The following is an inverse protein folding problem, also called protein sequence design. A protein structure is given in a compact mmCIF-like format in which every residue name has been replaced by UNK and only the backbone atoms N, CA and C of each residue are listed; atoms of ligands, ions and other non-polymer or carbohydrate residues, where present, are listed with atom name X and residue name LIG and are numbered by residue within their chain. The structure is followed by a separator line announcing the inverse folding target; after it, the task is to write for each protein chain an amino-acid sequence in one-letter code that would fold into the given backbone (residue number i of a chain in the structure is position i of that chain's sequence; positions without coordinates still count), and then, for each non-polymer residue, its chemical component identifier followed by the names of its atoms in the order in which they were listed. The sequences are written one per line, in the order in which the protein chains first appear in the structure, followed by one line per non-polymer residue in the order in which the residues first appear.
data_IF_457888253911
#
_entry.id   IF_457888253911
#
_cell.length_a   1.000
_cell.length_b   1.000
_cell.length_c   1.000
_cell.angle_alpha   90.00
_cell.angle_beta   90.00
_cell.angle_gamma   90.00
#
_symmetry.space_group_name_H-M   'P 1'
#
loop_
_entity.id
_entity.type
_entity.pdbx_description
1 polymer ?
#
# COMPACT_ATOMS: atom_id res chain seq x y z
N UNK A 1 -3.70 -62.70 20.32
CA UNK A 1 -3.78 -64.11 21.52
C UNK A 1 -2.71 -64.90 20.24
N UNK A 2 -2.03 -65.98 22.04
CA UNK A 2 -1.65 -65.96 22.81
C UNK A 2 -0.26 -64.84 23.42
N UNK A 3 0.01 -64.86 24.38
CA UNK A 3 -0.30 -65.57 26.21
C UNK A 3 -0.05 -64.91 27.09
N UNK A 4 0.52 -64.95 28.22
CA UNK A 4 0.74 -63.89 29.19
C UNK A 4 2.02 -64.19 30.32
N UNK A 5 2.15 -63.40 31.43
CA UNK A 5 3.19 -63.54 32.46
C UNK A 5 4.74 -63.52 32.00
N UNK A 6 5.52 -63.34 32.93
CA UNK A 6 5.05 -62.85 34.26
C UNK A 6 6.71 -62.16 35.27
N UNK A 7 6.19 -61.44 35.61
CA UNK A 7 7.64 -60.86 36.96
C UNK A 7 7.42 -59.40 37.47
N UNK A 8 6.92 -59.56 38.52
CA UNK A 8 6.91 -58.90 39.64
C UNK A 8 8.06 -58.82 40.62
N UNK A 9 9.35 -57.38 40.37
CA UNK A 9 9.70 -57.68 41.72
C UNK A 9 9.53 -56.15 42.37
N UNK A 10 9.40 -56.09 44.09
CA UNK A 10 9.00 -55.25 44.85
C UNK A 10 9.84 -54.24 45.81
N UNK A 11 9.72 -53.17 45.83
CA UNK A 11 10.43 -52.22 46.75
C UNK A 11 9.32 -50.97 47.34
N UNK A 12 8.88 -51.31 47.96
CA UNK A 12 8.76 -49.85 49.19
C UNK A 12 9.92 -49.17 49.70
N UNK A 13 9.76 -47.97 49.59
CA UNK A 13 9.75 -47.28 51.11
C UNK A 13 10.23 -45.59 50.33
N UNK A 14 9.69 -44.31 50.76
CA UNK A 14 8.94 -43.74 52.07
C UNK A 14 8.10 -42.71 51.59
N UNK A 15 7.49 -42.61 52.48
CA UNK A 15 6.40 -41.48 52.53
C UNK A 15 6.73 -40.05 52.89
N UNK A 16 5.99 -39.19 51.82
CA UNK A 16 5.97 -38.04 52.80
C UNK A 16 4.30 -37.20 52.34
N UNK A 17 3.59 -36.86 53.18
CA UNK A 17 2.31 -36.72 53.07
C UNK A 17 1.54 -35.36 53.17
N UNK A 18 0.49 -35.13 52.17
CA UNK A 18 -0.41 -33.97 52.53
C UNK A 18 0.06 -32.64 52.05
N UNK A 19 -1.19 -32.56 50.82
CA UNK A 19 -1.35 -31.25 50.45
C UNK A 19 -2.26 -30.72 49.42
N UNK A 20 -3.37 -30.67 50.51
CA UNK A 20 -4.97 -30.71 49.49
C UNK A 20 -5.79 -29.55 49.18
N UNK A 21 -5.59 -28.65 48.31
CA UNK A 21 -5.88 -27.48 47.70
C UNK A 21 -7.06 -27.84 46.30
N UNK A 22 -7.96 -28.10 46.42
CA UNK A 22 -8.39 -27.37 44.93
C UNK A 22 -9.54 -26.01 45.16
N UNK A 23 -8.67 -24.78 44.20
CA UNK A 23 -9.99 -23.63 43.94
C UNK A 23 -9.48 -23.11 42.81
N UNK A 24 -10.61 -22.29 42.30
CA UNK A 24 -10.75 -21.44 40.52
C UNK A 24 -9.72 -21.07 40.59
N UNK A 25 -9.31 -20.92 39.11
CA UNK A 25 -8.61 -19.36 38.49
C UNK A 25 -9.93 -19.31 36.97
N UNK A 26 -10.65 -18.87 37.43
CA UNK A 26 -11.38 -18.12 36.38
C UNK A 26 -10.99 -16.79 36.94
N UNK A 27 -11.17 -15.47 35.62
CA UNK A 27 -10.22 -14.24 35.93
C UNK A 27 -8.79 -14.02 35.90
N UNK A 28 -8.30 -14.39 34.09
CA UNK A 28 -7.42 -13.99 33.94
C UNK A 28 -8.01 -12.99 32.81
N UNK A 29 -7.94 -11.78 33.02
CA UNK A 29 -8.39 -10.34 32.21
C UNK A 29 -6.95 -10.41 30.70
N UNK A 30 -7.68 -10.10 29.55
CA UNK A 30 -6.37 -10.09 28.55
C UNK A 30 -5.16 -9.02 28.94
N UNK A 31 -4.71 -9.54 29.22
CA UNK A 31 -3.94 -8.14 29.23
C UNK A 31 -3.35 -7.32 27.48
N UNK A 32 -3.75 -6.18 27.81
CA UNK A 32 -4.12 -5.13 26.50
C UNK A 32 -2.64 -5.32 26.39
N UNK A 33 -2.27 -5.25 24.90
CA UNK A 33 -0.65 -4.83 24.51
C UNK A 33 -0.63 -3.52 24.75
N UNK A 34 -0.64 -2.11 25.26
CA UNK A 34 0.03 -1.27 25.33
C UNK A 34 0.94 -1.07 23.93
N UNK A 35 0.51 -0.21 22.66
CA UNK A 35 0.85 0.18 21.77
C UNK A 35 2.22 1.00 22.09
N UNK A 36 3.57 0.35 22.13
CA UNK A 36 4.41 1.84 22.17
C UNK A 36 3.95 2.96 21.23
N UNK A 37 3.97 4.11 21.47
CA UNK A 37 3.98 5.35 20.95
C UNK A 37 4.67 5.60 19.99
N UNK A 38 4.40 5.62 18.42
CA UNK A 38 4.71 5.96 17.47
C UNK A 38 5.51 7.63 17.44
N UNK A 39 7.17 7.87 17.73
CA UNK A 39 7.85 8.74 17.70
C UNK A 39 7.12 9.88 16.94
N UNK A 40 6.88 11.13 17.81
CA UNK A 40 5.91 12.18 16.88
C UNK A 40 7.25 12.38 15.74
N UNK A 41 6.17 12.80 15.05
CA UNK A 41 6.89 13.02 13.81
C UNK A 41 8.02 14.36 14.06
N UNK A 42 9.26 14.14 13.20
CA UNK A 42 9.63 15.63 13.09
C UNK A 42 8.80 16.62 12.03
N UNK A 43 8.52 18.02 12.33
CA UNK A 43 7.65 18.73 12.26
C UNK A 43 7.30 18.83 10.75
N UNK A 44 6.32 18.99 10.18
CA UNK A 44 6.40 18.98 8.85
C UNK A 44 7.26 20.20 7.95
N UNK A 45 7.92 19.69 7.62
CA UNK A 45 9.42 20.44 6.79
C UNK A 45 8.12 20.36 5.14
N UNK A 46 7.25 21.16 5.39
CA UNK A 46 6.30 21.55 3.97
C UNK A 46 7.67 22.04 2.83
N UNK A 47 7.73 21.41 1.86
CA UNK A 47 8.52 21.20 0.89
C UNK A 47 8.22 23.02 0.11
N UNK A 48 9.10 23.84 0.63
CA UNK A 48 9.16 25.09 0.74
C UNK A 48 9.24 25.80 -0.95
N UNK A 49 8.04 25.31 -1.93
CA UNK A 49 8.14 25.92 -3.07
C UNK A 49 7.86 27.07 -3.27
N UNK A 50 8.80 27.62 -4.05
CA UNK A 50 9.23 29.19 -4.53
C UNK A 50 8.02 30.07 -5.44
N UNK A 51 6.53 29.38 -5.70
CA UNK A 51 5.30 29.59 -6.12
C UNK A 51 4.63 28.37 -5.58
N UNK A 52 3.42 29.18 -5.35
CA UNK A 52 2.59 28.60 -3.99
C UNK A 52 1.83 27.58 -4.94
N UNK A 53 1.28 25.95 -4.86
CA UNK A 53 0.62 25.41 -5.66
C UNK A 53 -0.71 26.15 -5.18
N UNK A 54 -1.44 25.89 -6.24
CA UNK A 54 -3.29 25.97 -6.35
C UNK A 54 -3.97 25.33 -4.86
N UNK A 55 -4.69 26.52 -4.02
CA UNK A 55 -5.59 25.85 -2.74
C UNK A 55 -6.23 25.44 -3.25
N UNK A 56 -6.54 23.91 -2.81
CA UNK A 56 -7.52 22.78 -3.30
C UNK A 56 -8.39 22.66 -1.20
N UNK A 57 -7.99 23.17 -0.33
CA UNK A 57 -8.53 23.07 1.01
C UNK A 57 -9.99 22.70 1.03
N UNK A 58 -10.63 23.61 0.42
CA UNK A 58 -12.39 23.48 0.31
C UNK A 58 -12.57 21.67 -0.53
N UNK A 59 -11.78 21.36 -1.27
CA UNK A 59 -12.21 20.27 -1.56
C UNK A 59 -11.07 18.80 -0.52
N UNK A 60 -10.24 19.25 0.30
CA UNK A 60 -9.13 18.62 1.49
C UNK A 60 -10.74 18.20 2.53
N UNK A 61 -11.10 19.39 3.13
CA UNK A 61 -11.91 19.54 3.80
C UNK A 61 -13.75 18.30 3.59
N UNK A 62 -13.81 18.67 2.25
CA UNK A 62 -14.86 18.10 1.79
C UNK A 62 -14.22 16.18 1.44
N UNK A 63 -13.43 15.93 1.42
CA UNK A 63 -12.76 14.07 1.13
C UNK A 63 -13.00 13.98 2.97
N UNK A 64 -12.52 14.64 3.66
CA UNK A 64 -12.15 14.43 5.04
C UNK A 64 -13.79 14.22 5.68
N UNK A 65 -14.57 14.70 5.51
CA UNK A 65 -15.90 14.61 5.67
C UNK A 65 -16.69 13.55 5.66
N UNK A 66 -16.29 13.66 3.79
CA UNK A 66 -17.03 12.51 2.92
C UNK A 66 -16.30 11.23 3.21
N UNK A 67 -15.13 11.15 3.21
CA UNK A 67 -14.97 10.00 3.58
C UNK A 67 -15.03 9.23 5.32
N UNK A 68 -15.72 10.17 6.04
CA UNK A 68 -15.65 9.70 7.45
C UNK A 68 -16.99 9.09 7.56
N UNK A 69 -18.17 9.35 6.89
CA UNK A 69 -19.26 9.04 6.42
C UNK A 69 -19.21 7.29 6.55
N UNK A 70 -18.28 6.24 6.08
CA UNK A 70 -17.83 5.34 6.08
C UNK A 70 -17.57 4.45 7.03
N UNK A 71 -16.69 4.81 8.27
CA UNK A 71 -16.64 5.15 9.64
C UNK A 71 -18.12 4.12 10.25
N UNK A 72 -18.25 2.76 10.81
CA UNK A 72 -19.38 2.31 11.58
C UNK A 72 -18.58 1.87 12.92
N UNK A 73 -19.27 1.06 13.89
CA UNK A 73 -19.24 0.50 15.10
C UNK A 73 -18.02 -0.41 15.28
N UNK A 74 -17.85 -0.95 14.00
CA UNK A 74 -16.66 -1.89 14.03
C UNK A 74 -15.21 -1.50 14.06
N UNK A 75 -14.65 -1.73 15.04
CA UNK A 75 -12.86 -1.13 14.60
C UNK A 75 -12.38 -1.89 13.91
N UNK A 76 -12.73 -3.16 13.36
CA UNK A 76 -12.08 -3.68 12.48
C UNK A 76 -11.71 -3.38 11.10
N UNK A 77 -13.15 -2.95 10.73
CA UNK A 77 -13.62 -2.20 9.17
C UNK A 77 -12.52 -0.66 9.25
N UNK A 78 -12.99 -0.10 10.25
CA UNK A 78 -12.63 1.33 10.40
C UNK A 78 -10.54 1.13 10.30
N UNK A 79 -10.35 0.40 11.12
CA UNK A 79 -8.95 0.39 10.44
C UNK A 79 -8.98 0.25 8.81
N UNK A 80 -9.56 -0.48 8.17
CA UNK A 80 -9.18 -0.31 6.31
C UNK A 80 -9.90 0.80 5.86
N UNK A 81 -10.67 1.89 6.25
CA UNK A 81 -11.28 2.87 5.91
C UNK A 81 -10.02 3.92 6.68
N UNK A 82 -9.71 3.80 7.27
CA UNK A 82 -8.23 4.83 8.11
C UNK A 82 -7.12 4.31 6.92
N UNK A 83 -6.85 3.06 6.72
CA UNK A 83 -5.76 2.81 6.21
C UNK A 83 -5.98 3.50 4.62
N UNK A 84 -7.22 4.22 4.34
CA UNK A 84 -7.35 4.70 2.87
C UNK A 84 -7.42 6.07 2.98
N UNK A 85 -7.76 6.76 4.05
CA UNK A 85 -7.44 7.90 4.24
C UNK A 85 -6.45 8.41 4.55
N UNK A 86 -5.77 8.06 5.51
CA UNK A 86 -4.43 8.09 5.72
C UNK A 86 -3.35 8.02 4.16
N UNK A 87 -3.74 7.17 3.32
CA UNK A 87 -3.29 6.72 2.03
C UNK A 87 -3.36 8.02 1.37
N UNK A 88 -4.78 8.20 0.98
CA UNK A 88 -4.28 9.57 -0.10
C UNK A 88 -4.29 10.71 0.31
N UNK A 89 -4.29 11.49 1.31
CA UNK A 89 -3.96 12.18 1.84
C UNK A 89 -1.85 12.04 1.85
N UNK A 90 -1.34 11.13 1.89
CA UNK A 90 -0.18 10.58 1.65
C UNK A 90 0.54 10.73 0.41
N UNK A 91 -0.31 10.27 -0.56
CA UNK A 91 -0.73 10.36 -1.94
C UNK A 91 -1.28 11.64 -2.51
N UNK A 92 -1.71 12.86 -1.88
CA UNK A 92 -1.62 14.18 -1.72
C UNK A 92 -0.81 15.09 -1.88
N UNK A 93 0.43 14.56 -1.01
CA UNK A 93 1.68 15.25 -0.30
C UNK A 93 2.62 14.82 -1.13
N UNK A 94 2.79 13.31 -1.62
CA UNK A 94 3.93 13.16 -2.82
C UNK A 94 3.70 13.74 -4.14
N UNK A 95 2.05 14.48 -4.21
CA UNK A 95 2.05 14.95 -5.67
C UNK A 95 2.12 16.59 -5.51
N UNK A 96 1.69 17.28 -4.23
CA UNK A 96 2.67 18.19 -3.90
C UNK A 96 4.42 18.34 -4.02
N UNK A 97 4.64 17.67 -3.22
CA UNK A 97 6.48 17.50 -3.78
C UNK A 97 6.57 17.25 -4.94
N UNK A 98 5.66 16.36 -6.04
CA UNK A 98 6.27 16.34 -7.02
C UNK A 98 6.41 17.71 -8.35
N UNK A 99 4.95 18.44 -7.75
CA UNK A 99 4.55 19.27 -8.41
C UNK A 99 5.50 20.54 -8.17
N UNK A 100 5.91 20.67 -6.88
CA UNK A 100 6.95 21.64 -6.53
C UNK A 100 7.85 21.72 -7.54
N UNK A 101 8.57 20.32 -7.93
CA UNK A 101 9.92 20.25 -8.21
C UNK A 101 9.94 20.75 -10.17
N UNK A 102 7.92 19.96 -10.87
CA UNK A 102 7.69 20.24 -11.99
C UNK A 102 7.44 21.41 -12.26
N UNK A 103 6.79 22.53 -11.68
CA UNK A 103 6.39 23.61 -11.92
C UNK A 103 5.30 23.95 -13.26
N UNK A 104 4.38 23.01 -13.18
CA UNK A 104 3.31 23.05 -14.61
C UNK A 104 2.59 24.64 -13.74
N UNK A 105 1.52 24.49 -15.33
CA UNK A 105 0.84 25.27 -15.60
C UNK A 105 -0.43 25.10 -14.43
N UNK A 106 -0.77 26.29 -13.97
CA UNK A 106 -1.86 26.59 -12.43
C UNK A 106 -3.18 25.35 -12.87
N UNK A 107 -3.77 25.51 -14.09
CA UNK A 107 -4.99 24.79 -14.14
C UNK A 107 -4.28 23.30 -14.24
N UNK A 108 -3.28 22.59 -14.87
CA UNK A 108 -2.56 21.74 -14.78
C UNK A 108 -2.39 21.37 -12.99
N UNK A 109 -1.74 22.01 -12.64
CA UNK A 109 -1.34 21.49 -11.15
C UNK A 109 -2.59 21.59 -10.41
N UNK A 110 -3.52 21.89 -10.53
CA UNK A 110 -4.96 21.93 -9.71
C UNK A 110 -5.64 20.78 -10.37
N UNK A 111 -5.29 20.03 -11.28
CA UNK A 111 -5.70 18.76 -11.67
C UNK A 111 -5.45 17.69 -11.20
N UNK A 112 -4.08 17.38 -11.67
CA UNK A 112 -3.11 17.15 -10.75
C UNK A 112 -3.45 16.47 -9.32
N UNK A 113 -3.51 17.78 -8.30
CA UNK A 113 -3.58 17.49 -7.21
C UNK A 113 -4.98 17.16 -6.27
N UNK A 114 -6.13 17.37 -7.17
CA UNK A 114 -7.71 17.05 -7.01
C UNK A 114 -7.66 15.65 -7.85
N UNK A 115 -6.82 15.30 -8.55
CA UNK A 115 -7.07 13.67 -9.28
C UNK A 115 -6.08 12.61 -8.06
N UNK A 116 -4.83 13.32 -7.89
CA UNK A 116 -4.16 12.51 -6.33
C UNK A 116 -5.17 12.52 -5.39
N UNK A 117 -5.40 13.44 -4.41
CA UNK A 117 -6.76 13.63 -4.01
C UNK A 117 -8.30 12.59 -3.77
N UNK A 118 -8.17 12.45 -5.05
CA UNK A 118 -9.51 12.39 -5.42
C UNK A 118 -9.04 10.24 -6.03
N UNK A 119 -8.01 10.00 -6.44
CA UNK A 119 -7.84 8.32 -7.39
C UNK A 119 -8.62 7.25 -6.57
N UNK A 120 -8.63 7.72 -5.31
CA UNK A 120 -9.35 6.24 -4.33
C UNK A 120 -10.44 6.25 -4.02
N UNK A 121 -11.02 7.50 -4.12
CA UNK A 121 -12.16 7.23 -3.83
C UNK A 121 -12.94 6.43 -3.93
N UNK A 122 -12.99 5.46 -4.92
CA UNK A 122 -13.93 3.90 -5.06
C UNK A 122 -13.71 3.05 -3.99
N UNK A 123 -12.58 3.05 -3.34
CA UNK A 123 -11.95 2.15 -2.77
C UNK A 123 -13.44 2.36 -1.21
N UNK A 124 -14.03 3.28 -0.68
CA UNK A 124 -14.63 3.65 0.26
C UNK A 124 -15.88 2.74 -0.39
N UNK A 125 -16.71 2.99 -1.09
CA UNK A 125 -17.21 2.20 -1.62
C UNK A 125 -17.63 0.42 -1.91
N UNK A 126 -16.33 0.29 -2.60
CA UNK A 126 -15.73 -1.07 -2.84
C UNK A 126 -15.77 -1.75 -1.54
N UNK A 127 -15.21 -0.98 -0.42
CA UNK A 127 -14.93 -1.82 1.31
C UNK A 127 -16.14 -2.11 1.64
N UNK A 128 -17.03 -1.10 1.85
CA UNK A 128 -18.52 -0.79 2.09
C UNK A 128 -19.25 -1.75 1.83
N UNK A 129 -19.25 -2.42 0.38
CA UNK A 129 -20.29 -3.25 -0.53
C UNK A 129 -19.31 -4.61 -0.23
N UNK A 130 -18.46 -4.69 -0.49
CA UNK A 130 -17.60 -5.83 -0.90
C UNK A 130 -16.42 -6.33 0.51
N UNK A 131 -16.14 -5.89 0.79
CA UNK A 131 -15.17 -5.93 2.77
C UNK A 131 -13.75 -6.91 1.66
N UNK A 132 -13.28 -5.60 0.48
CA UNK A 132 -12.19 -6.30 0.23
C UNK A 132 -11.61 -5.09 -0.63
N UNK A 133 -10.19 -4.80 -0.62
CA UNK A 133 -9.84 -4.05 -1.68
C UNK A 133 -9.48 -4.31 -2.93
N UNK A 134 -9.43 -5.86 -3.24
CA UNK A 134 -9.00 -6.62 -4.42
C UNK A 134 -9.94 -6.46 -5.29
N UNK A 135 -9.73 -6.02 -6.72
CA UNK A 135 -10.71 -5.25 -7.63
C UNK A 135 -11.18 -6.72 -8.51
N UNK A 136 -10.25 -7.93 -8.19
CA UNK A 136 -10.50 -9.26 -8.94
C UNK A 136 -11.38 -9.94 -8.48
N UNK A 137 -11.89 -9.73 -7.16
CA UNK A 137 -13.10 -10.25 -6.16
C UNK A 137 -13.65 -9.69 -6.06
N UNK A 138 -13.79 -7.95 -6.35
CA UNK A 138 -14.89 -7.22 -6.56
C UNK A 138 -15.55 -6.52 -8.14
N UNK A 139 -14.75 -5.05 -7.76
CA UNK A 139 -14.82 -3.77 -9.14
C UNK A 139 -13.75 -3.38 -9.16
N UNK A 140 -13.54 -2.43 -10.23
CA UNK A 140 -12.85 -1.96 -10.57
C UNK A 140 -12.50 -0.65 -10.09
N UNK A 141 -11.90 -0.25 -9.11
CA UNK A 141 -12.24 0.78 -8.23
C UNK A 141 -11.53 2.25 -8.96
N UNK A 142 -10.59 2.28 -9.49
CA UNK A 142 -10.83 3.86 -10.46
C UNK A 142 -11.95 3.89 -11.24
N UNK A 143 -12.57 2.82 -12.16
CA UNK A 143 -14.02 2.99 -12.63
C UNK A 143 -15.46 3.72 -11.64
N UNK A 144 -15.11 3.05 -10.77
CA UNK A 144 -15.37 3.34 -9.48
C UNK A 144 -16.02 4.86 -8.73
N UNK A 145 -14.73 4.97 -8.88
CA UNK A 145 -14.48 6.42 -8.22
C UNK A 145 -14.88 7.57 -9.14
N UNK A 146 -14.90 7.14 -10.24
CA UNK A 146 -15.17 8.50 -11.51
C UNK A 146 -17.11 8.35 -11.40
N UNK A 147 -17.35 7.60 -11.05
CA UNK A 147 -18.86 7.09 -10.54
C UNK A 147 -19.34 7.69 -8.97
N UNK A 148 -18.51 7.45 -8.25
CA UNK A 148 -18.57 8.54 -7.28
C UNK A 148 -18.14 9.62 -7.06
N UNK A 149 -17.25 10.18 -7.87
CA UNK A 149 -17.59 11.79 -8.05
C UNK A 149 -18.32 12.19 -8.84
N UNK A 150 -19.16 11.34 -9.43
CA UNK A 150 -20.29 12.04 -10.51
C UNK A 150 -21.62 12.21 -9.31
N UNK A 151 -21.78 10.89 -8.74
CA UNK A 151 -23.00 10.81 -7.43
C UNK A 151 -22.78 11.90 -6.80
N UNK A 152 -21.54 12.27 -6.31
CA UNK A 152 -21.53 13.20 -5.01
C UNK A 152 -21.37 14.93 -5.48
N UNK A 153 -21.09 14.92 -6.48
CA UNK A 153 -21.39 16.40 -7.03
C UNK A 153 -19.40 17.01 -6.61
N UNK A 154 -18.62 15.90 -6.34
CA UNK A 154 -17.45 16.59 -5.74
C UNK A 154 -16.72 17.83 -6.10
N UNK A 155 -16.69 17.39 -7.57
CA UNK A 155 -16.15 18.47 -8.51
C UNK A 155 -17.21 19.66 -8.95
N UNK A 156 -18.51 18.99 -8.33
CA UNK A 156 -19.09 20.94 -9.39
C UNK A 156 -18.91 22.14 -8.80
N UNK A 157 -17.86 22.67 -8.04
CA UNK A 157 -17.30 23.57 -8.15
C UNK A 157 -16.42 24.42 -9.45
N UNK A 158 -15.79 23.02 -9.78
CA UNK A 158 -14.91 22.73 -10.56
C UNK A 158 -14.86 23.26 -12.35
N UNK A 159 -14.50 24.00 -12.95
CA UNK A 159 -14.26 23.59 -14.70
C UNK A 159 -14.62 22.30 -15.30
N UNK A 160 -15.55 22.69 -16.10
CA UNK A 160 -15.86 21.04 -17.06
C UNK A 160 -14.35 20.56 -17.36
N UNK A 161 -13.45 21.43 -17.57
CA UNK A 161 -11.92 21.22 -17.91
C UNK A 161 -11.23 20.23 -16.80
N UNK A 162 -11.42 20.75 -15.86
CA UNK A 162 -11.37 20.04 -15.13
C UNK A 162 -11.66 18.99 -14.11
N UNK A 163 -12.85 18.72 -14.43
CA UNK A 163 -13.64 17.91 -13.71
C UNK A 163 -13.15 16.72 -14.88
N UNK A 164 -13.46 16.88 -16.17
CA UNK A 164 -12.91 15.84 -16.98
C UNK A 164 -11.57 15.69 -17.09
N UNK A 165 -10.50 16.15 -16.42
CA UNK A 165 -9.16 15.52 -16.43
C UNK A 165 -8.84 15.01 -15.40
N UNK A 166 -10.04 15.34 -14.18
CA UNK A 166 -9.75 14.62 -12.56
C UNK A 166 -10.76 12.92 -13.08
N UNK A 167 -11.97 13.45 -13.52
CA UNK A 167 -12.31 12.00 -13.63
C UNK A 167 -11.61 11.13 -14.64
N UNK A 168 -10.99 11.61 -15.79
CA UNK A 168 -10.22 10.99 -16.22
C UNK A 168 -9.08 9.99 -15.53
N UNK A 169 -7.80 10.77 -15.20
CA UNK A 169 -7.25 10.55 -14.51
C UNK A 169 -7.24 9.45 -13.18
N UNK A 170 -8.16 9.78 -12.14
CA UNK A 170 -9.14 8.66 -11.57
C UNK A 170 -9.08 7.51 -11.97
N UNK A 171 -9.87 7.16 -13.23
CA UNK A 171 -10.37 5.95 -14.47
C UNK A 171 -9.07 5.18 -14.49
N UNK A 172 -8.11 5.76 -14.75
CA UNK A 172 -6.70 4.91 -15.32
C UNK A 172 -5.73 4.84 -14.61
N UNK A 173 -5.69 5.87 -13.03
CA UNK A 173 -4.55 5.61 -12.18
C UNK A 173 -4.03 3.69 -12.07
N UNK A 174 -5.20 3.44 -11.60
CA UNK A 174 -4.69 1.99 -11.47
C UNK A 174 -4.65 0.65 -12.27
N UNK A 175 -4.28 1.25 -14.19
CA UNK A 175 -4.61 0.39 -15.32
C UNK A 175 -3.04 0.00 -15.39
N UNK A 176 -3.14 -1.17 -15.69
CA UNK A 176 -1.35 -1.80 -15.93
C UNK A 176 -0.53 -1.08 -16.80
N UNK A 177 -1.35 -0.10 -17.72
CA UNK A 177 -0.70 0.69 -18.63
C UNK A 177 -2.12 1.85 -18.85
N UNK A 178 -1.59 3.09 -19.12
CA UNK A 178 -2.56 4.10 -19.22
C UNK A 178 -2.41 3.95 -21.02
N UNK A 179 -3.66 4.37 -21.52
CA UNK A 179 -3.68 4.31 -23.10
C UNK A 179 -2.76 5.45 -23.95
N UNK A 180 -2.94 5.07 -24.93
CA UNK A 180 -1.94 5.77 -26.16
C UNK A 180 -3.04 6.45 -26.20
N UNK A 181 -2.58 7.84 -27.34
CA UNK A 181 -3.38 8.45 -27.58
C UNK A 181 -4.34 10.17 -26.84
N UNK A 182 -4.37 9.87 -25.81
CA UNK A 182 -4.49 10.57 -24.22
C UNK A 182 -3.64 11.79 -24.93
N UNK A 183 -4.01 12.97 -24.53
CA UNK A 183 -3.70 14.28 -24.28
C UNK A 183 -2.26 14.28 -23.65
N UNK A 184 -1.42 15.57 -23.99
CA UNK A 184 -0.12 15.30 -23.48
C UNK A 184 -0.33 15.92 -21.76
N UNK A 185 -1.23 16.59 -21.01
CA UNK A 185 -1.62 17.16 -20.11
C UNK A 185 -2.23 16.14 -19.59
N UNK A 186 -3.59 15.03 -19.62
CA UNK A 186 -4.11 14.46 -18.76
C UNK A 186 -3.11 13.46 -19.11
N UNK A 187 -2.25 12.92 -19.78
CA UNK A 187 -0.72 12.32 -19.75
C UNK A 187 -0.24 12.32 -18.24
N UNK A 188 0.31 13.37 -18.28
CA UNK A 188 1.06 14.52 -17.07
C UNK A 188 0.18 14.42 -15.70
N UNK A 189 -1.35 14.70 -15.76
CA UNK A 189 -1.78 14.62 -14.83
C UNK A 189 -1.88 12.85 -14.27
N UNK A 190 -2.05 11.48 -14.79
CA UNK A 190 -2.05 10.52 -14.66
C UNK A 190 -1.38 10.41 -14.09
N UNK A 191 0.01 10.38 -14.31
CA UNK A 191 1.24 10.18 -14.47
C UNK A 191 1.66 10.82 -12.82
N UNK A 192 1.36 11.81 -12.77
CA UNK A 192 1.96 12.71 -11.38
C UNK A 192 0.99 11.51 -10.53
N UNK A 193 -0.37 11.30 -10.51
CA UNK A 193 -1.12 10.44 -9.23
C UNK A 193 -0.09 8.96 -9.19
N UNK A 194 -0.18 8.34 -10.49
CA UNK A 194 0.69 6.88 -10.57
C UNK A 194 2.09 7.21 -9.63
N UNK A 195 2.82 7.83 -9.75
CA UNK A 195 3.95 7.94 -9.16
C UNK A 195 3.72 8.34 -7.81
N UNK A 196 2.94 8.77 -7.25
CA UNK A 196 2.22 9.73 -5.92
C UNK A 196 1.88 8.32 -5.17
N UNK A 197 1.19 7.84 -5.77
CA UNK A 197 0.93 6.34 -5.27
C UNK A 197 1.34 5.38 -5.13
N UNK A 198 2.01 4.94 -5.92
CA UNK A 198 3.57 4.02 -5.53
C UNK A 198 4.22 4.86 -4.51
N UNK A 199 4.93 5.83 -4.73
CA UNK A 199 5.37 6.43 -3.26
C UNK A 199 5.02 6.39 -2.67
N UNK A 200 3.72 6.22 -1.98
CA UNK A 200 3.06 6.14 -1.03
C UNK A 200 3.33 4.56 -0.77
N UNK A 201 2.53 3.33 -1.29
CA UNK A 201 2.40 2.05 -1.50
C UNK A 201 4.25 1.44 -0.94
N UNK A 202 4.99 2.35 -1.25
CA UNK A 202 6.47 2.06 -1.20
C UNK A 202 6.73 1.70 0.78
N UNK A 203 6.85 3.12 1.41
CA UNK A 203 7.06 2.07 2.65
C UNK A 203 6.08 1.32 3.68
N UNK A 204 4.39 1.30 2.92
CA UNK A 204 3.51 0.34 3.46
C UNK A 204 4.39 -0.97 3.34
N UNK A 205 4.36 -0.91 2.04
CA UNK A 205 5.08 -2.80 1.46
C UNK A 205 6.16 -3.07 2.30
N UNK A 206 7.20 -1.80 2.32
CA UNK A 206 8.49 -2.45 2.96
C UNK A 206 8.61 -2.54 4.35
N UNK A 207 7.78 -2.43 5.09
CA UNK A 207 7.01 -2.43 6.78
C UNK A 207 6.92 -2.77 6.49
N UNK A 208 5.97 -3.98 5.79
CA UNK A 208 5.09 -4.90 5.94
C UNK A 208 6.04 -6.13 5.70
N UNK A 209 7.33 -5.90 4.94
CA UNK A 209 8.09 -7.32 4.64
C UNK A 209 9.31 -7.31 5.76
N UNK A 210 9.52 -6.40 6.48
CA UNK A 210 10.61 -6.40 7.66
C UNK A 210 10.18 -6.48 9.22
N UNK A 211 8.64 -6.89 8.87
CA UNK A 211 8.10 -6.91 10.22
C UNK A 211 7.75 -8.48 10.35
N UNK A 212 8.50 -9.25 11.39
CA UNK A 212 8.04 -10.12 11.96
C UNK A 212 6.73 -10.59 12.28
N UNK A 213 5.73 -11.10 11.40
CA UNK A 213 4.95 -11.89 11.71
C UNK A 213 3.71 -11.19 12.09
N UNK A 214 3.23 -10.07 11.75
CA UNK A 214 2.07 -8.98 11.52
C UNK A 214 1.65 -9.35 10.20
N UNK A 215 1.05 -10.58 9.77
CA UNK A 215 0.32 -10.65 8.50
C UNK A 215 -1.10 -10.03 8.48
N UNK A 216 -0.88 -9.18 7.40
CA UNK A 216 -2.64 -8.49 7.02
C UNK A 216 -2.99 -9.40 5.67
N UNK A 217 -3.74 -10.38 5.80
CA UNK A 217 -3.55 -10.87 4.30
C UNK A 217 -4.76 -9.86 3.24
N UNK A 218 -5.28 -9.03 3.73
CA UNK A 218 -5.67 -8.15 2.53
C UNK A 218 -4.63 -7.03 2.32
N UNK A 219 -3.03 -6.73 2.84
CA UNK A 219 -1.82 -5.92 2.26
C UNK A 219 -1.33 -7.30 1.32
N UNK A 220 -0.82 -8.35 2.09
CA UNK A 220 -0.41 -9.72 0.85
C UNK A 220 -1.06 -10.27 -0.38
N UNK A 221 -2.03 -9.63 -0.46
CA UNK A 221 -3.23 -10.41 -1.44
C UNK A 221 -3.60 -11.62 -1.63
N UNK A 222 -3.39 -12.26 -0.31
CA UNK A 222 -3.44 -13.98 0.13
C UNK A 222 -2.05 -15.03 -0.80
N UNK A 223 -1.07 -14.02 -0.87
CA UNK A 223 -0.09 -14.91 -1.41
C UNK A 223 0.70 -15.98 -0.36
N UNK A 224 1.16 -17.11 -1.57
CA UNK A 224 2.17 -18.14 -0.65
C UNK A 224 3.41 -17.85 -0.45
N UNK A 225 3.79 -17.29 1.25
CA UNK A 225 4.72 -17.04 1.91
C UNK A 225 5.83 -18.59 1.47
N UNK A 226 6.68 -18.02 0.43
CA UNK A 226 8.07 -19.44 0.48
C UNK A 226 9.22 -18.56 0.47
N UNK A 227 10.13 -18.76 1.21
CA UNK A 227 11.50 -17.88 0.99
C UNK A 227 12.21 -18.02 0.02
N UNK A 228 12.38 -19.47 -0.51
CA UNK A 228 12.99 -19.97 -1.37
C UNK A 228 12.16 -20.08 -2.96
N UNK A 229 11.26 -19.13 -3.00
CA UNK A 229 10.18 -19.55 -4.28
C UNK A 229 9.42 -17.94 -4.73
N UNK A 230 10.06 -17.72 -6.28
CA UNK A 230 9.74 -16.63 -7.03
C UNK A 230 8.97 -17.26 -8.19
N UNK A 231 8.24 -16.75 -8.92
CA UNK A 231 7.59 -17.17 -10.19
C UNK A 231 8.52 -16.20 -11.59
N UNK A 232 9.05 -16.75 -12.06
CA UNK A 232 9.76 -16.78 -13.44
C UNK A 232 9.62 -15.80 -14.73
N UNK A 233 8.08 -15.86 -14.54
CA UNK A 233 7.85 -14.09 -15.57
C UNK A 233 7.83 -13.01 -14.91
N UNK A 234 8.12 -12.91 -12.85
CA UNK A 234 8.41 -11.51 -12.80
C UNK A 234 10.00 -11.43 -12.73
N UNK A 235 10.48 -12.82 -12.58
CA UNK A 235 12.27 -12.31 -12.85
C UNK A 235 12.40 -11.79 -14.06
N UNK A 236 12.04 -12.65 -15.57
CA UNK A 236 12.32 -12.14 -16.84
C UNK A 236 11.57 -10.63 -16.86
N UNK A 237 10.38 -10.13 -16.20
CA UNK A 237 10.48 -8.65 -16.20
C UNK A 237 10.98 -8.01 -15.50
N UNK A 238 11.62 -8.35 -14.21
CA UNK A 238 13.09 -7.30 -13.37
C UNK A 238 14.00 -6.90 -14.51
N UNK A 239 14.55 -8.03 -14.77
CA UNK A 239 15.99 -8.48 -15.93
C UNK A 239 15.70 -7.96 -16.95
N UNK A 240 14.83 -7.80 -17.65
CA UNK A 240 14.01 -7.10 -18.85
C UNK A 240 13.76 -5.35 -18.63
N UNK A 241 13.90 -5.15 -16.86
CA UNK A 241 13.76 -3.55 -16.96
C UNK A 241 12.18 -3.00 -17.31
N UNK A 242 10.91 -4.67 -17.24
CA UNK A 242 9.67 -3.89 -17.28
C UNK A 242 8.85 -4.16 -16.16
N UNK A 243 7.67 -3.86 -16.62
CA UNK A 243 6.65 -3.69 -14.89
C UNK A 243 6.15 -5.09 -15.25
N UNK A 244 6.56 -5.61 -14.00
CA UNK A 244 5.91 -7.28 -13.34
C UNK A 244 4.00 -7.18 -13.69
N UNK A 245 3.60 -7.83 -13.65
CA UNK A 245 2.06 -8.36 -13.51
C UNK A 245 1.91 -8.62 -12.40
N UNK A 246 0.39 -8.30 -11.99
CA UNK A 246 0.03 -9.16 -10.61
C UNK A 246 -0.97 -10.56 -10.82
N UNK A 247 -0.69 -10.41 -12.20
CA UNK A 247 -1.39 -11.44 -12.30
C UNK A 247 -0.84 -13.21 -12.43
N UNK A 248 1.15 -12.69 -12.63
CA UNK A 248 1.58 -13.75 -12.25
C UNK A 248 2.20 -13.89 -10.83
N UNK A 249 2.05 -13.15 -10.29
CA UNK A 249 2.56 -13.34 -8.78
C UNK A 249 1.64 -14.47 -8.07
N UNK A 250 2.59 -15.76 -7.32
CA UNK A 250 2.05 -16.81 -6.85
C UNK A 250 2.39 -16.58 -5.13
N UNK A 251 4.01 -15.48 -5.08
CA UNK A 251 4.01 -15.87 -3.92
C UNK A 251 4.58 -14.38 -3.38
N UNK A 252 4.77 -14.42 -1.55
CA UNK A 252 5.44 -13.02 -1.67
C UNK A 252 6.19 -12.05 -1.81
N UNK A 253 7.24 -12.86 -2.62
CA UNK A 253 9.00 -12.75 -3.02
C UNK A 253 8.17 -11.95 -4.75
N UNK A 254 6.96 -12.43 -5.16
CA UNK A 254 6.71 -12.14 -6.05
C UNK A 254 6.28 -10.66 -6.18
N UNK A 255 5.88 -10.09 -4.71
CA UNK A 255 5.11 -8.65 -4.65
C UNK A 255 6.63 -7.79 -4.66
N UNK A 256 7.40 -8.32 -3.85
CA UNK A 256 8.74 -7.85 -3.80
C UNK A 256 9.33 -7.70 -4.55
N UNK A 257 9.52 -8.33 -5.79
CA UNK A 257 9.72 -8.39 -7.33
C UNK A 257 9.10 -6.81 -8.22
N UNK A 258 7.33 -7.24 -7.94
CA UNK A 258 6.40 -5.99 -8.78
C UNK A 258 7.13 -4.69 -8.32
N UNK A 259 7.28 -4.71 -6.58
CA UNK A 259 7.22 -3.53 -6.04
C UNK A 259 8.68 -3.33 -7.14
N UNK A 260 9.85 -3.82 -6.91
CA UNK A 260 11.06 -3.33 -7.55
C UNK A 260 11.12 -3.02 -9.26
N UNK A 261 10.05 -3.60 -9.84
CA UNK A 261 9.62 -3.14 -10.78
C UNK A 261 9.44 -2.05 -11.57
N UNK A 262 8.50 -1.52 -10.30
CA UNK A 262 7.75 -0.19 -10.54
C UNK A 262 9.06 1.15 -11.08
N UNK A 263 10.10 0.88 -10.51
CA UNK A 263 11.15 1.80 -10.41
C UNK A 263 11.51 2.39 -11.94
N UNK A 264 11.02 1.26 -12.61
CA UNK A 264 11.56 0.91 -14.37
C UNK A 264 10.11 2.27 -14.96
N UNK A 265 9.29 2.48 -14.50
CA UNK A 265 7.93 3.25 -14.74
C UNK A 265 7.44 4.50 -13.77
N UNK A 266 8.76 4.67 -13.35
CA UNK A 266 8.18 6.08 -13.02
C UNK A 266 8.98 7.17 -13.87
N UNK A 267 7.87 8.32 -13.75
CA UNK A 267 7.46 9.38 -15.06
C UNK A 267 8.46 10.56 -14.74
N UNK A 268 8.72 10.83 -13.37
CA UNK A 268 9.77 11.92 -13.47
C UNK A 268 10.99 11.88 -12.33
N UNK A 269 11.72 12.65 -12.68
CA UNK A 269 12.97 12.38 -12.19
C UNK A 269 13.16 12.60 -10.41
N UNK A 270 11.66 13.80 -10.24
CA UNK A 270 11.31 14.21 -8.80
C UNK A 270 10.79 12.73 -7.96
N UNK A 271 10.44 12.46 -8.63
CA UNK A 271 9.66 10.70 -8.05
C UNK A 271 10.70 9.50 -7.50
N UNK A 272 11.79 9.37 -8.50
CA UNK A 272 13.21 8.63 -7.96
C UNK A 272 13.86 9.15 -7.36
N UNK A 273 14.25 10.81 -7.11
CA UNK A 273 14.72 11.48 -6.13
C UNK A 273 14.07 11.22 -4.63
N UNK A 274 12.91 11.53 -4.47
CA UNK A 274 12.02 11.13 -3.42
C UNK A 274 12.47 9.46 -3.18
N UNK A 275 12.25 8.62 -4.02
CA UNK A 275 12.68 7.19 -3.42
C UNK A 275 14.15 6.97 -2.89
N UNK A 276 15.16 7.71 -3.70
CA UNK A 276 16.05 7.44 -2.83
C UNK A 276 16.30 8.09 -1.46
N UNK A 277 15.89 9.32 -1.68
CA UNK A 277 16.19 10.10 -0.01
C UNK A 277 15.46 9.65 0.74
N UNK A 278 14.27 8.98 0.78
CA UNK A 278 13.96 7.91 2.04
C UNK A 278 14.29 6.59 1.99
N UNK A 279 15.61 6.26 1.44
CA UNK A 279 16.43 4.45 1.48
C UNK A 279 14.96 3.88 0.86
N UNK A 280 13.35 3.78 0.15
CA UNK A 280 13.11 2.81 0.42
C UNK A 280 12.84 1.77 -0.69
N UNK A 281 14.13 1.98 -1.80
CA UNK A 281 14.20 0.91 -2.36
C UNK A 281 15.67 0.19 -2.20
N UNK A 282 16.22 0.51 -1.03
CA UNK A 282 17.38 -0.68 -0.74
C UNK A 282 17.09 -1.09 0.32
N UNK A 283 15.86 -0.57 1.04
CA UNK A 283 14.90 -1.47 2.21
C UNK A 283 14.34 -2.21 1.75
N UNK A 284 13.73 -2.27 0.92
CA UNK A 284 13.08 -2.98 -0.11
C UNK A 284 13.82 -4.19 -0.58
N UNK A 285 15.54 -3.62 -1.43
CA UNK A 285 16.19 -5.41 -2.07
C UNK A 285 16.82 -5.89 -1.30
N UNK A 286 16.87 -4.87 0.35
CA UNK A 286 17.05 -6.17 1.25
C UNK A 286 16.14 -6.85 2.24
N UNK A 287 14.44 -6.94 1.83
CA UNK A 287 13.53 -8.21 2.18
C UNK A 287 13.72 -9.24 0.70
N UNK A 288 14.37 -9.24 -0.44
CA UNK A 288 14.46 -10.20 -1.46
C UNK A 288 15.39 -11.29 -0.82
N UNK A 289 14.93 -12.77 -1.59
CA UNK A 289 15.84 -13.75 -1.11
C UNK A 289 16.91 -14.16 -1.30
N UNK A 290 17.70 -14.58 -0.78
CA UNK A 290 19.24 -15.24 -1.12
C UNK A 290 18.88 -15.82 -2.41
N UNK A 291 18.42 -15.95 -3.33
CA UNK A 291 18.40 -16.31 -4.87
C UNK A 291 19.60 -16.37 -5.70
N UNK A 292 19.57 -16.93 -6.65
CA UNK A 292 21.03 -16.94 -7.87
C UNK A 292 20.75 -16.05 -8.99
N UNK A 293 19.34 -15.59 -8.56
CA UNK A 293 19.54 -14.05 -10.00
C UNK A 293 19.69 -13.09 -8.90
N UNK A 294 19.20 -13.93 -7.84
CA UNK A 294 19.08 -12.19 -6.34
C UNK A 294 20.22 -10.80 -6.83
N UNK A 295 21.25 -10.91 -6.82
CA UNK A 295 21.96 -9.62 -7.17
C UNK A 295 22.16 -9.21 -8.30
N UNK A 296 21.71 -9.82 -9.38
CA UNK A 296 21.80 -9.24 -10.82
C UNK A 296 20.30 -8.20 -10.63
N UNK A 297 19.33 -8.90 -10.33
CA UNK A 297 17.94 -8.31 -9.99
C UNK A 297 18.11 -6.85 -9.37
N UNK A 298 18.61 -7.49 -8.15
CA UNK A 298 18.90 -6.03 -7.23
C UNK A 298 19.48 -4.49 -8.57
N UNK A 299 20.65 -5.35 -8.63
CA UNK A 299 21.62 -4.14 -10.03
C UNK A 299 21.14 -3.81 -10.99
N UNK A 300 19.62 -4.07 -11.31
CA UNK A 300 18.98 -3.63 -12.52
C UNK A 300 18.02 -2.88 -11.92
N UNK A 301 17.62 -3.07 -10.97
CA UNK A 301 16.60 -2.00 -9.74
C UNK A 301 17.42 -0.63 -9.99
N UNK A 302 18.64 -0.73 -8.92
CA UNK A 302 19.51 0.20 -8.50
C UNK A 302 19.81 0.52 -10.09
N UNK A 303 20.08 0.80 -10.68
CA UNK A 303 20.61 1.26 -12.04
C UNK A 303 19.49 2.00 -13.06
N UNK A 304 18.20 1.68 -12.66
CA UNK A 304 17.52 2.20 -12.99
C UNK A 304 16.96 3.38 -12.03
N UNK A 305 17.21 3.25 -10.95
CA UNK A 305 16.77 4.42 -9.80
C UNK A 305 18.01 5.64 -10.03
N UNK A 306 19.22 5.12 -9.90
CA UNK A 306 20.20 6.63 -9.96
C UNK A 306 19.96 7.57 -11.46
N UNK A 307 18.66 7.33 -12.29
CA UNK A 307 18.85 8.39 -13.13
C UNK A 307 18.93 8.06 -14.46
N UNK A 308 19.26 9.08 -15.09
CA UNK A 308 19.33 8.77 -16.72
C UNK A 308 20.54 10.44 -17.11
#
# INVERSE_FOLDING_TARGET
MPLKANGKTTGETTGKTLGRAASNAADAQPIQPEQPELPEKPEQETCRCDSPLPDIAAHEAWFTAWSATFLTDCEADNRYIELKRKHTLRVLDNARAILCTLRPEPETARAALLAALYHDVGRFPQYAQYRTFSDQRSVNHGLLGCRTLLREGALNPETPQIRGRVAAAVAMHNRFRVPGGISPVLRFITDVVRDSDKLDIFPVMVSTFTRDGSENDVVTLHLEDRKDAWSQPLVDAVRHRRLASYRDMRYVNDFKLLLGSWVFELNFDASRSLLQERGLVEALLATWPEMPDGEELKGAVRAALAGR
#
